data_IF_144470558023
#
_entry.id   IF_144470558023
#
_cell.length_a   1.000
_cell.length_b   1.000
_cell.length_c   1.000
_cell.angle_alpha   90.00
_cell.angle_beta   90.00
_cell.angle_gamma   90.00
#
_symmetry.space_group_name_H-M   'P 1'
#
loop_
_entity.id
_entity.type
_entity.pdbx_description
1 polymer ?
#
# COMPACT_ATOMS: atom_id res chain seq x y z
N UNK A 1 -6.44 14.14 -14.74
CA UNK A 1 -5.46 12.50 -13.78
C UNK A 1 -4.13 13.40 -13.46
N UNK A 2 -4.12 13.12 -12.22
CA UNK A 2 -3.35 13.62 -10.97
C UNK A 2 -2.47 12.18 -11.06
N UNK A 3 -1.25 12.04 -11.28
CA UNK A 3 -0.31 11.52 -11.30
C UNK A 3 0.56 12.01 -10.14
N UNK A 4 1.14 11.36 -9.14
CA UNK A 4 1.94 11.81 -7.94
C UNK A 4 2.66 10.38 -7.53
N UNK A 5 4.22 10.71 -8.19
CA UNK A 5 5.42 9.87 -7.95
C UNK A 5 5.79 10.12 -6.47
N UNK A 6 5.13 9.38 -5.86
CA UNK A 6 5.85 9.75 -4.19
C UNK A 6 7.03 9.44 -4.11
N UNK A 7 7.81 8.34 -4.69
CA UNK A 7 8.81 7.80 -4.52
C UNK A 7 9.60 8.57 -5.09
N UNK A 8 10.05 8.75 -6.41
CA UNK A 8 11.21 9.76 -7.02
C UNK A 8 11.02 11.28 -6.70
N UNK A 9 9.82 12.05 -6.22
CA UNK A 9 9.68 13.04 -5.35
C UNK A 9 9.97 13.30 -4.20
N UNK A 10 10.17 12.27 -3.32
CA UNK A 10 11.03 12.00 -2.24
C UNK A 10 12.26 11.88 -2.62
N UNK A 11 13.20 11.47 -2.73
CA UNK A 11 14.28 11.06 -3.23
C UNK A 11 15.09 12.16 -4.20
N UNK A 12 16.35 12.17 -3.39
CA UNK A 12 17.26 13.51 -3.67
C UNK A 12 18.07 13.31 -5.18
N UNK A 13 17.73 13.42 -6.06
CA UNK A 13 18.46 13.63 -7.85
C UNK A 13 20.04 13.45 -7.73
N UNK A 14 20.75 12.33 -7.52
CA UNK A 14 22.19 12.48 -7.11
C UNK A 14 22.84 11.68 -8.52
N UNK A 15 23.88 12.17 -9.01
CA UNK A 15 24.73 11.84 -10.10
C UNK A 15 26.23 11.62 -9.05
N UNK A 16 26.74 10.12 -9.04
CA UNK A 16 28.05 9.62 -8.86
C UNK A 16 28.87 8.77 -9.53
N UNK A 17 30.02 9.06 -10.04
CA UNK A 17 30.98 8.32 -10.72
C UNK A 17 31.52 7.51 -10.51
N UNK A 18 31.39 7.36 -8.75
CA UNK A 18 32.09 6.16 -8.50
C UNK A 18 31.04 5.17 -7.86
N UNK A 19 29.80 5.55 -7.54
CA UNK A 19 28.32 4.77 -6.65
C UNK A 19 28.51 5.42 -5.20
N UNK A 20 27.72 4.81 -4.60
CA UNK A 20 27.51 5.36 -3.20
C UNK A 20 26.94 3.93 -2.56
N UNK A 21 26.83 4.37 -0.99
CA UNK A 21 26.47 2.93 -0.11
C UNK A 21 25.45 2.03 -0.41
N UNK A 22 23.62 3.28 -0.72
CA UNK A 22 22.46 3.10 -0.61
C UNK A 22 21.66 3.45 -1.68
N UNK A 23 21.13 3.96 -2.70
CA UNK A 23 20.40 4.52 -3.42
C UNK A 23 19.00 4.52 -3.20
N UNK A 24 17.88 2.87 -3.22
CA UNK A 24 16.95 3.09 -2.70
C UNK A 24 16.69 1.99 -2.49
N UNK A 25 15.83 1.22 -1.89
CA UNK A 25 15.16 -0.70 -1.55
C UNK A 25 15.43 -0.86 -3.18
N UNK A 26 15.70 -2.08 -3.64
CA UNK A 26 15.92 -2.58 -4.81
C UNK A 26 16.38 -1.66 -5.95
N UNK A 27 17.25 -0.67 -5.67
CA UNK A 27 18.23 -0.29 -7.03
C UNK A 27 19.16 -0.82 -7.18
N UNK A 28 19.74 -1.12 -8.38
CA UNK A 28 20.70 -2.07 -8.71
C UNK A 28 21.92 -1.53 -8.92
N UNK A 29 22.09 -0.38 -9.34
CA UNK A 29 23.66 0.73 -9.45
C UNK A 29 23.32 1.99 -8.99
N UNK A 30 24.40 2.15 -8.21
CA UNK A 30 24.84 3.72 -7.78
C UNK A 30 25.29 4.34 -8.32
N UNK A 31 25.82 4.04 -9.52
CA UNK A 31 26.69 4.80 -10.52
C UNK A 31 25.59 5.91 -11.84
N UNK A 32 26.48 6.65 -11.88
CA UNK A 32 25.53 7.58 -13.16
C UNK A 32 24.60 8.30 -12.29
N UNK A 33 23.16 8.74 -12.52
CA UNK A 33 21.91 9.38 -12.33
C UNK A 33 21.25 8.68 -12.01
N UNK A 34 21.12 8.80 -10.11
CA UNK A 34 20.49 8.35 -9.36
C UNK A 34 19.57 8.49 -8.52
N UNK A 35 18.33 8.04 -7.85
CA UNK A 35 17.50 8.46 -6.73
C UNK A 35 18.36 8.10 -5.30
N UNK A 36 18.60 8.88 -5.02
CA UNK A 36 19.27 8.57 -2.96
C UNK A 36 18.01 8.97 -2.45
N UNK A 37 17.20 8.06 -1.46
CA UNK A 37 16.45 7.97 -0.55
C UNK A 37 16.93 7.52 0.58
N UNK A 38 17.13 9.03 0.84
CA UNK A 38 17.76 8.82 2.55
C UNK A 38 16.53 8.42 3.54
N UNK A 39 17.02 7.60 4.52
CA UNK A 39 16.15 6.99 5.65
C UNK A 39 14.46 6.86 5.02
N UNK A 40 15.10 5.81 3.92
CA UNK A 40 13.59 5.27 3.50
C UNK A 40 12.09 4.81 4.29
N UNK A 41 12.90 3.77 5.31
CA UNK A 41 11.70 3.42 6.48
C UNK A 41 11.42 4.44 7.05
N UNK A 42 11.69 5.70 7.29
CA UNK A 42 11.27 6.85 8.31
C UNK A 42 10.32 7.72 7.32
N UNK A 43 10.85 7.87 5.63
CA UNK A 43 9.88 8.41 4.81
C UNK A 43 8.63 8.12 4.91
N UNK A 44 8.63 6.05 4.45
CA UNK A 44 7.56 5.50 4.79
C UNK A 44 6.76 5.45 5.95
N UNK A 45 7.08 6.09 7.09
CA UNK A 45 6.54 6.13 8.32
C UNK A 45 6.64 5.04 9.05
N UNK A 46 7.48 3.62 8.59
CA UNK A 46 7.00 2.43 9.48
C UNK A 46 7.62 2.69 10.74
N UNK A 47 8.88 3.33 11.61
CA UNK A 47 9.00 3.97 12.98
C UNK A 47 7.66 4.54 13.59
N UNK A 48 7.10 5.43 12.77
CA UNK A 48 5.77 6.41 13.46
C UNK A 48 4.61 5.00 13.31
N UNK A 49 4.81 4.35 12.81
CA UNK A 49 3.30 3.12 12.84
C UNK A 49 3.61 2.18 14.01
N UNK A 50 4.85 1.75 14.19
CA UNK A 50 5.43 0.67 14.94
C UNK A 50 5.33 1.52 16.61
N UNK A 51 5.96 2.57 16.65
CA UNK A 51 5.48 3.35 17.82
C UNK A 51 4.91 4.06 18.22
N UNK A 52 3.55 4.45 17.47
CA UNK A 52 2.11 4.22 17.81
C UNK A 52 1.47 2.88 18.06
N UNK A 53 1.68 1.89 17.31
CA UNK A 53 1.26 0.51 17.63
C UNK A 53 1.13 0.05 18.87
N UNK A 54 3.02 0.34 19.52
CA UNK A 54 3.45 0.00 20.78
C UNK A 54 2.85 0.96 22.06
N UNK A 55 2.72 2.12 21.62
CA UNK A 55 1.82 3.10 22.21
C UNK A 55 0.38 2.24 22.66
N UNK A 56 -0.32 2.15 21.61
CA UNK A 56 -1.56 1.50 21.72
C UNK A 56 -1.57 0.13 22.56
N UNK A 57 -0.69 -0.44 22.36
CA UNK A 57 -0.74 -1.78 23.60
C UNK A 57 -0.57 -1.36 24.46
N UNK A 58 0.79 -0.77 25.18
CA UNK A 58 1.13 -0.39 26.26
C UNK A 58 -0.19 0.66 27.04
N UNK A 59 -1.03 1.13 27.01
CA UNK A 59 -1.86 1.84 27.24
C UNK A 59 -3.06 1.40 27.26
N UNK A 60 -3.24 0.26 26.80
CA UNK A 60 -4.64 -0.32 26.44
C UNK A 60 -5.75 0.65 25.56
N UNK A 61 -5.22 1.70 24.51
CA UNK A 61 -5.69 2.69 23.55
C UNK A 61 -5.54 2.01 22.09
N UNK A 62 -7.46 2.19 21.60
CA UNK A 62 -7.83 1.93 20.41
C UNK A 62 -6.60 2.62 19.32
N UNK A 63 -6.29 2.02 18.57
CA UNK A 63 -5.47 2.35 17.37
C UNK A 63 -6.13 3.06 16.12
N UNK A 64 -5.48 4.05 15.86
CA UNK A 64 -5.81 5.20 14.71
C UNK A 64 -6.43 4.60 13.72
N UNK A 65 -6.25 3.09 13.04
CA UNK A 65 -6.52 2.39 12.04
C UNK A 65 -6.53 0.97 12.92
N UNK A 66 -8.05 0.72 12.75
CA UNK A 66 -8.15 -0.48 13.39
C UNK A 66 -8.39 -2.06 12.85
N UNK A 67 -8.19 -3.09 13.35
CA UNK A 67 -9.48 -3.97 12.47
C UNK A 67 -10.74 -4.23 11.31
N UNK A 68 -11.10 -2.99 12.19
CA UNK A 68 -12.36 -2.75 11.79
C UNK A 68 -12.17 -1.86 9.77
N UNK A 69 -11.59 -1.04 10.06
CA UNK A 69 -11.40 -0.48 9.08
C UNK A 69 -10.31 -1.43 7.78
N UNK A 70 -9.20 -2.52 8.30
CA UNK A 70 -8.58 -3.27 7.63
C UNK A 70 -10.08 -3.99 7.06
N UNK A 71 -11.23 -4.76 7.94
CA UNK A 71 -12.16 -5.32 7.13
C UNK A 71 -13.01 -4.77 5.97
N UNK A 72 -13.10 -3.16 6.26
CA UNK A 72 -14.20 -2.40 5.55
C UNK A 72 -13.06 -2.26 3.97
N UNK A 73 -11.56 -1.93 4.28
CA UNK A 73 -11.03 -2.34 2.86
C UNK A 73 -11.03 -4.01 1.86
N UNK A 74 -11.04 -4.82 2.73
CA UNK A 74 -11.27 -6.00 2.06
C UNK A 74 -12.42 -6.04 1.86
N UNK A 75 -13.62 -5.28 2.74
CA UNK A 75 -15.27 -5.41 1.87
C UNK A 75 -15.21 -4.62 0.68
N UNK A 76 -14.66 -3.69 0.43
CA UNK A 76 -14.23 -2.78 -0.67
C UNK A 76 -13.67 -3.73 -2.07
N UNK A 77 -12.54 -4.29 -1.73
CA UNK A 77 -12.06 -5.16 -2.99
C UNK A 77 -12.92 -5.40 -3.47
N UNK A 78 -13.24 -6.43 -2.68
CA UNK A 78 -14.40 -7.54 -2.82
C UNK A 78 -15.73 -7.16 -3.73
N UNK A 79 -15.72 -6.08 -3.29
CA UNK A 79 -17.40 -5.36 -4.06
C UNK A 79 -16.74 -4.55 -5.60
N UNK A 80 -15.33 -4.18 -5.26
CA UNK A 80 -15.12 -3.36 -6.55
C UNK A 80 -15.07 -4.96 -7.97
N UNK A 81 -14.25 -6.42 -7.44
CA UNK A 81 -14.29 -7.28 -8.22
C UNK A 81 -15.55 -7.62 -8.52
N UNK A 82 -16.95 -7.82 -7.62
CA UNK A 82 -17.93 -8.36 -7.93
C UNK A 82 -19.01 -7.17 -8.80
N UNK A 83 -18.33 -5.95 -8.78
CA UNK A 83 -18.71 -4.58 -10.03
C UNK A 83 -18.08 -5.17 -11.00
N UNK A 84 -16.81 -5.89 -11.20
CA UNK A 84 -16.20 -5.80 -12.22
C UNK A 84 -17.00 -7.35 -12.92
N UNK A 85 -17.21 -8.24 -12.48
CA UNK A 85 -17.78 -9.09 -12.55
C UNK A 85 -19.29 -9.16 -13.39
N UNK A 86 -19.83 -8.08 -12.40
CA UNK A 86 -21.59 -8.10 -12.78
C UNK A 86 -21.43 -6.85 -13.66
N UNK A 87 -21.08 -6.34 -14.08
CA UNK A 87 -20.91 -4.92 -14.86
C UNK A 87 -22.13 -3.97 -14.24
N UNK A 88 -21.92 -4.28 -13.03
CA UNK A 88 -22.88 -3.42 -12.11
C UNK A 88 -22.77 -2.74 -11.36
N UNK A 89 -22.94 -1.43 -10.62
CA UNK A 89 -22.52 -0.81 -9.63
C UNK A 89 -23.30 -1.28 -8.54
N UNK A 90 -22.21 -1.59 -7.28
CA UNK A 90 -22.18 -2.10 -6.36
C UNK A 90 -22.92 -1.41 -5.11
N UNK A 91 -24.02 -1.68 -4.52
CA UNK A 91 -24.34 -0.89 -3.28
C UNK A 91 -24.22 -0.90 -1.93
N UNK A 92 -23.90 0.04 -1.18
CA UNK A 92 -23.32 -0.22 0.48
C UNK A 92 -23.93 0.29 1.59
N UNK A 93 -24.18 -1.35 2.60
CA UNK A 93 -23.17 -1.97 2.89
C UNK A 93 -22.56 -3.06 1.73
N UNK A 94 -21.80 -3.77 1.36
CA UNK A 94 -21.54 -5.12 0.65
C UNK A 94 -20.53 -5.91 1.80
N UNK A 95 -21.80 -7.18 1.90
CA UNK A 95 -21.16 -8.23 1.99
C UNK A 95 -20.48 -9.41 1.41
N UNK A 96 -19.04 -9.91 1.56
CA UNK A 96 -18.99 -10.88 0.08
C UNK A 96 -19.78 -12.57 0.77
N UNK A 97 -19.84 -12.78 -0.37
CA UNK A 97 -20.57 -14.02 -0.28
C UNK A 97 -19.82 -15.10 -0.45
N UNK A 98 -18.29 -14.77 -0.32
CA UNK A 98 -17.42 -15.96 -0.24
C UNK A 98 -16.28 -15.04 0.39
N UNK A 99 -16.10 -15.04 1.40
CA UNK A 99 -15.39 -14.51 2.11
C UNK A 99 -13.89 -14.73 2.40
N UNK A 100 -13.70 -16.41 2.11
CA UNK A 100 -12.77 -17.56 1.79
C UNK A 100 -12.12 -17.68 0.50
N UNK A 101 -12.71 -17.10 -0.37
CA UNK A 101 -12.16 -17.01 -1.72
C UNK A 101 -11.18 -15.83 -1.98
N UNK A 102 -10.35 -16.05 -2.60
CA UNK A 102 -9.46 -14.88 -3.72
C UNK A 102 -10.38 -13.48 -4.21
N UNK A 103 -10.71 -12.32 -3.83
CA UNK A 103 -11.35 -11.16 -4.31
C UNK A 103 -11.53 -11.02 -5.82
N UNK A 104 -10.48 -11.76 -6.97
CA UNK A 104 -10.30 -11.30 -8.02
C UNK A 104 -11.00 -12.76 -9.03
N UNK A 105 -11.30 -14.11 -8.29
CA UNK A 105 -12.22 -14.88 -8.55
C UNK A 105 -13.91 -14.36 -9.01
N UNK A 106 -14.36 -13.32 -8.62
CA UNK A 106 -15.61 -13.22 -8.81
C UNK A 106 -15.74 -12.36 -10.12
N UNK A 107 -14.60 -11.60 -10.59
CA UNK A 107 -14.19 -11.12 -11.88
C UNK A 107 -13.57 -12.23 -13.14
N UNK A 108 -13.17 -12.76 -12.74
CA UNK A 108 -12.46 -14.06 -13.34
C UNK A 108 -13.51 -14.98 -13.92
N UNK A 109 -14.62 -15.52 -12.48
CA UNK A 109 -15.66 -16.38 -13.09
C UNK A 109 -17.26 -15.60 -14.20
N UNK A 110 -16.90 -14.42 -14.21
CA UNK A 110 -17.57 -14.00 -15.16
C UNK A 110 -17.10 -13.60 -16.68
N UNK A 111 -15.57 -13.97 -17.01
CA UNK A 111 -15.25 -14.01 -18.28
C UNK A 111 -15.14 -15.44 -19.09
N UNK A 112 -15.56 -16.40 -18.11
CA UNK A 112 -15.69 -17.94 -18.99
C UNK A 112 -17.38 -18.11 -19.31
#
# INVERSE_FOLDING_TARGET
>A
MVYCDLLHGSSMETFSRKGYGYAAEKAGETRGWTFTVFEENYLYGFPHEMRHFMQCVLNDQQAQESGEDGRATLEIIYAAYDSAGSGKKITWPYKPKNPSEVPVNLWLKSLS
#
